data_IF_136172898825
#
_entry.id   IF_136172898825
#
_cell.length_a   1.000
_cell.length_b   1.000
_cell.length_c   1.000
_cell.angle_alpha   90.00
_cell.angle_beta   90.00
_cell.angle_gamma   90.00
#
_symmetry.space_group_name_H-M   'P 1'
#
loop_
_entity.id
_entity.type
_entity.pdbx_description
1 polymer ?
#
# COMPACT_ATOMS: atom_id res chain seq x y z
N UNK A 1 -20.89 -1.51 0.68
CA UNK A 1 -19.93 -1.30 2.32
C UNK A 1 -18.66 -1.15 1.59
N UNK A 2 -17.25 -0.70 1.99
CA UNK A 2 -16.14 -0.98 1.51
C UNK A 2 -15.53 -2.19 1.93
N UNK A 3 -14.40 -2.04 0.51
CA UNK A 3 -13.83 -3.30 0.44
C UNK A 3 -13.49 -3.38 1.77
N UNK A 4 -12.99 -5.21 2.10
CA UNK A 4 -12.31 -5.63 3.02
C UNK A 4 -10.87 -6.69 2.47
N UNK A 5 -9.72 -6.04 2.63
CA UNK A 5 -8.98 -7.10 2.41
C UNK A 5 -8.09 -7.43 3.23
N UNK A 6 -7.29 -8.49 2.92
CA UNK A 6 -6.07 -9.20 3.93
C UNK A 6 -5.03 -9.32 3.43
N UNK A 7 -3.64 -9.22 3.65
CA UNK A 7 -2.14 -9.43 3.47
C UNK A 7 -1.48 -10.14 4.19
N UNK A 8 -0.79 -10.98 4.06
CA UNK A 8 -0.10 -12.40 4.95
C UNK A 8 1.12 -12.07 4.57
N UNK A 9 1.94 -11.61 5.54
CA UNK A 9 3.10 -11.79 5.87
C UNK A 9 3.72 -13.42 6.11
N UNK A 10 4.64 -13.99 5.17
CA UNK A 10 4.73 -15.24 5.10
C UNK A 10 5.82 -16.05 4.87
N UNK A 11 6.65 -14.87 5.32
CA UNK A 11 7.96 -15.73 5.03
C UNK A 11 8.73 -15.80 3.51
N UNK A 12 7.41 -16.15 2.66
CA UNK A 12 7.94 -16.45 0.86
C UNK A 12 8.06 -15.21 0.70
N UNK A 13 8.62 -14.95 -0.82
CA UNK A 13 8.42 -13.83 -1.36
C UNK A 13 8.09 -13.22 -1.93
N UNK A 14 6.22 -14.17 -2.30
CA UNK A 14 5.26 -13.99 -3.03
C UNK A 14 4.12 -14.46 -2.12
N UNK A 15 2.97 -13.69 -1.58
CA UNK A 15 1.73 -14.00 -1.01
C UNK A 15 0.84 -13.00 -1.67
N UNK A 16 -0.03 -13.41 -1.57
CA UNK A 16 -1.31 -12.90 -1.87
C UNK A 16 -2.38 -11.60 -1.05
N UNK A 17 -2.19 -10.40 -1.56
CA UNK A 17 -3.11 -9.60 -1.34
C UNK A 17 -4.99 -10.23 -1.53
N UNK A 18 -5.73 -10.55 -0.68
CA UNK A 18 -7.10 -10.84 -0.75
C UNK A 18 -8.06 -9.67 -0.77
N UNK A 19 -8.75 -9.07 -1.15
CA UNK A 19 -9.90 -7.75 -1.43
C UNK A 19 -11.24 -9.04 -1.68
N UNK A 20 -12.21 -8.67 -0.16
CA UNK A 20 -13.38 -9.74 -0.52
C UNK A 20 -12.24 -11.32 -1.47
N UNK A 21 -13.83 -11.21 -2.35
CA UNK A 21 -13.52 -12.69 -3.19
C UNK A 21 -12.52 -12.41 -4.45
N UNK A 22 -11.49 -11.32 -4.77
CA UNK A 22 -10.41 -11.29 -5.30
C UNK A 22 -8.95 -11.57 -4.68
N UNK A 23 -7.77 -12.38 -5.37
CA UNK A 23 -6.78 -12.21 -4.92
C UNK A 23 -5.49 -11.72 -6.30
N UNK A 24 -4.70 -11.17 -5.79
CA UNK A 24 -3.88 -10.69 -6.37
C UNK A 24 -2.34 -10.87 -5.74
N UNK A 25 -1.56 -11.38 -6.31
CA UNK A 25 -0.31 -11.74 -6.88
C UNK A 25 0.74 -10.71 -5.87
N UNK A 26 1.43 -10.67 -4.91
CA UNK A 26 2.06 -9.14 -3.98
C UNK A 26 2.97 -9.33 -2.93
N UNK A 27 3.88 -8.39 -2.91
CA UNK A 27 4.76 -8.55 -1.33
C UNK A 27 5.13 -7.31 -1.13
N UNK A 28 5.71 -7.45 0.35
CA UNK A 28 5.89 -6.06 1.17
C UNK A 28 7.19 -6.19 0.91
N UNK A 29 8.46 -5.45 1.64
CA UNK A 29 9.60 -5.46 1.70
C UNK A 29 10.50 -5.28 0.62
N UNK A 30 11.75 -5.35 0.46
CA UNK A 30 13.19 -5.00 -0.63
C UNK A 30 13.50 -6.69 0.01
N UNK A 31 14.15 -6.81 -1.25
CA UNK A 31 14.88 -7.97 -2.06
C UNK A 31 15.69 -8.45 -0.46
N UNK A 32 15.47 -9.91 0.02
CA UNK A 32 15.83 -10.27 0.99
C UNK A 32 15.03 -10.16 2.54
N UNK A 33 13.89 -9.60 1.84
CA UNK A 33 13.04 -9.28 3.83
C UNK A 33 11.88 -9.48 3.19
N UNK A 34 11.48 -9.66 1.88
CA UNK A 34 10.01 -9.58 1.37
C UNK A 34 9.11 -10.52 2.28
N UNK A 35 7.97 -9.90 2.89
CA UNK A 35 6.83 -10.47 3.63
C UNK A 35 7.49 -11.37 4.91
N UNK A 36 8.38 -10.46 5.53
CA UNK A 36 9.33 -11.12 6.54
C UNK A 36 8.80 -10.75 7.82
N UNK A 37 7.79 -11.03 8.62
CA UNK A 37 7.56 -10.11 10.27
C UNK A 37 8.07 -9.62 10.71
N UNK A 38 9.65 -10.33 10.97
CA UNK A 38 10.36 -10.21 11.70
C UNK A 38 11.60 -8.75 11.37
N UNK A 39 11.47 -8.13 10.42
CA UNK A 39 12.05 -7.44 9.41
C UNK A 39 10.86 -5.48 9.37
N UNK A 40 9.95 -6.11 10.32
CA UNK A 40 8.84 -4.84 10.26
C UNK A 40 9.42 -3.64 10.78
N UNK A 41 10.86 -3.42 11.60
CA UNK A 41 11.15 -2.37 12.07
C UNK A 41 12.62 -1.88 11.57
N UNK A 42 12.88 -2.18 10.18
CA UNK A 42 13.94 -2.02 9.14
C UNK A 42 13.28 -1.39 8.67
N UNK A 43 13.92 -0.08 8.17
CA UNK A 43 13.56 1.13 7.49
C UNK A 43 14.09 0.80 6.25
N UNK A 44 13.26 1.32 5.13
CA UNK A 44 13.90 1.18 3.74
C UNK A 44 13.80 -0.22 3.39
N UNK A 45 13.48 -1.23 4.22
CA UNK A 45 13.81 -2.27 3.61
C UNK A 45 12.54 -3.50 4.58
N UNK A 46 12.39 -3.41 5.57
CA UNK A 46 10.91 -4.12 6.16
C UNK A 46 9.65 -4.00 4.93
N UNK A 47 9.48 -5.45 5.76
CA UNK A 47 7.51 -5.18 4.88
C UNK A 47 6.94 -4.02 5.66
N UNK A 48 5.51 -4.01 5.33
CA UNK A 48 4.09 -3.08 5.81
C UNK A 48 3.95 -3.70 7.17
N UNK A 49 4.16 -2.89 8.48
CA UNK A 49 4.06 -3.85 9.51
C UNK A 49 2.63 -4.32 9.63
N UNK A 50 2.53 -5.18 10.96
CA UNK A 50 1.16 -5.89 11.15
C UNK A 50 0.25 -4.86 11.44
N UNK A 51 -1.02 -5.12 11.02
CA UNK A 51 -1.86 -3.71 11.40
C UNK A 51 -2.86 -3.71 10.58
N UNK A 52 -4.01 -2.96 11.00
CA UNK A 52 -5.16 -2.40 10.08
C UNK A 52 -4.62 -1.28 9.25
N UNK A 53 -4.87 -1.14 8.07
CA UNK A 53 -4.78 0.10 7.38
C UNK A 53 -5.79 0.28 6.42
N UNK A 54 -6.32 1.73 6.31
CA UNK A 54 -7.11 2.68 5.38
C UNK A 54 -6.33 2.64 4.28
N UNK A 55 -7.44 2.06 3.10
CA UNK A 55 -7.09 2.66 1.79
C UNK A 55 -7.49 3.55 1.33
N UNK A 56 -6.93 4.60 1.30
CA UNK A 56 -7.29 6.01 0.62
C UNK A 56 -6.77 6.21 -0.42
N UNK A 57 -7.33 7.17 -1.63
CA UNK A 57 -6.49 8.24 -2.13
C UNK A 57 -5.25 8.48 -1.89
N UNK A 58 -4.03 8.52 -2.89
CA UNK A 58 -2.89 8.91 -2.48
C UNK A 58 -2.96 10.41 -3.11
N UNK A 59 -3.18 10.99 -2.01
CA UNK A 59 -3.53 13.12 -1.99
C UNK A 59 -1.56 13.04 -2.51
N UNK A 60 -1.42 13.66 -3.87
CA UNK A 60 -0.50 13.88 -4.35
C UNK A 60 0.50 14.83 -3.58
N UNK A 61 1.63 15.15 -3.64
CA UNK A 61 2.49 15.71 -2.33
C UNK A 61 2.66 16.93 -2.77
N UNK A 62 1.50 17.90 -2.43
CA UNK A 62 1.90 19.45 -2.41
C UNK A 62 1.44 19.84 -4.38
N UNK A 63 1.90 21.28 -4.37
CA UNK A 63 1.83 21.66 -5.55
C UNK A 63 2.52 20.97 -6.95
N UNK A 64 3.64 20.49 -6.32
CA UNK A 64 5.04 20.08 -7.41
C UNK A 64 4.95 18.54 -7.47
N UNK A 65 4.22 17.88 -7.00
CA UNK A 65 3.80 16.45 -6.84
C UNK A 65 3.56 15.68 -8.30
N UNK A 66 2.64 16.34 -9.21
CA UNK A 66 2.43 16.29 -10.38
C UNK A 66 3.58 16.28 -11.31
N UNK A 67 4.31 16.97 -11.29
CA UNK A 67 5.89 17.41 -11.98
C UNK A 67 6.53 16.06 -11.87
N UNK A 68 6.39 15.58 -10.49
CA UNK A 68 7.65 14.03 -10.21
C UNK A 68 6.76 13.05 -10.50
N UNK A 69 5.63 12.61 -10.84
CA UNK A 69 4.76 11.59 -10.77
C UNK A 69 5.00 11.61 -12.43
N UNK A 70 4.74 12.39 -13.24
CA UNK A 70 5.07 12.64 -14.50
C UNK A 70 6.66 12.05 -14.98
N UNK A 71 7.42 12.48 -14.54
CA UNK A 71 9.16 12.16 -14.39
C UNK A 71 8.89 10.78 -14.10
N UNK A 72 8.77 10.40 -12.94
CA UNK A 72 8.96 9.32 -12.86
C UNK A 72 7.71 7.85 -13.33
N UNK A 73 6.85 8.33 -14.22
CA UNK A 73 6.27 7.81 -14.91
C UNK A 73 6.72 7.20 -16.25
N UNK A 74 7.44 8.35 -16.65
CA UNK A 74 8.74 7.82 -17.86
C UNK A 74 9.65 7.10 -17.64
N UNK A 75 10.66 7.04 -16.08
CA UNK A 75 11.09 6.35 -15.96
C UNK A 75 11.09 4.85 -15.54
N UNK A 76 9.94 5.09 -14.62
CA UNK A 76 9.46 3.39 -14.30
C UNK A 76 8.17 3.07 -14.56
N UNK A 77 7.69 3.50 -15.85
CA UNK A 77 6.74 3.13 -16.51
C UNK A 77 5.57 2.64 -15.82
N UNK A 78 4.98 3.32 -14.35
CA UNK A 78 3.74 3.14 -13.39
C UNK A 78 3.68 4.79 -13.42
N UNK A 79 2.22 5.03 -13.24
CA UNK A 79 1.41 5.94 -12.84
C UNK A 79 1.03 6.07 -11.59
N UNK A 80 2.00 7.21 -11.09
CA UNK A 80 1.84 7.28 -9.21
C UNK A 80 0.03 7.41 -8.79
N UNK A 81 -0.33 8.33 -10.01
CA UNK A 81 -1.59 8.84 -9.47
C UNK A 81 -3.07 7.91 -9.10
N UNK A 82 -2.35 6.08 -9.93
CA UNK A 82 -3.12 5.18 -9.40
C UNK A 82 -3.25 4.24 -8.31
N UNK A 83 -1.37 4.82 -7.59
CA UNK A 83 -1.52 4.27 -6.52
C UNK A 83 -2.68 4.76 -5.22
N UNK A 84 -3.09 3.84 -4.15
CA UNK A 84 -3.55 4.34 -2.80
C UNK A 84 -2.54 4.29 -1.58
N UNK A 85 -2.91 5.39 -1.11
CA UNK A 85 -2.17 5.33 0.38
C UNK A 85 -2.70 4.02 1.28
N UNK A 86 -1.61 3.87 2.32
CA UNK A 86 -2.31 2.91 3.48
C UNK A 86 -2.24 3.78 4.78
N UNK A 87 -3.00 4.30 5.53
CA UNK A 87 -2.73 4.88 6.47
C UNK A 87 -2.97 3.80 7.78
N UNK A 88 -2.35 3.79 8.48
CA UNK A 88 -2.53 2.92 9.98
C UNK A 88 -3.51 3.30 10.64
N UNK A 89 -4.32 2.59 10.71
CA UNK A 89 -5.56 2.62 12.03
C UNK A 89 -4.79 2.40 13.44
N UNK A 90 -3.95 2.84 13.83
CA UNK A 90 -3.37 3.01 15.32
C UNK A 90 -3.71 4.45 16.08
N UNK A 91 -4.62 5.39 15.43
CA UNK A 91 -5.10 6.25 16.24
C UNK A 91 -4.54 7.79 15.57
N UNK A 92 -4.13 7.75 15.02
CA UNK A 92 -3.17 9.06 14.18
C UNK A 92 -3.54 8.79 12.39
N UNK A 93 -4.75 9.73 11.64
CA UNK A 93 -4.86 9.03 10.72
C UNK A 93 -3.44 10.53 9.48
N UNK A 94 -2.69 9.48 9.72
CA UNK A 94 -1.57 9.95 8.67
C UNK A 94 -0.78 9.21 7.92
N UNK A 95 0.52 9.47 7.43
CA UNK A 95 1.43 8.99 6.53
C UNK A 95 2.51 8.07 7.12
N UNK A 96 2.42 7.62 8.59
CA UNK A 96 3.10 7.55 9.13
C UNK A 96 2.83 5.91 10.70
N UNK A 97 3.80 5.62 10.88
CA UNK A 97 3.73 5.09 12.26
C UNK A 97 4.74 4.50 12.76
N UNK A 98 5.09 3.79 14.02
CA UNK A 98 5.90 3.38 14.88
C UNK A 98 6.05 1.73 15.41
N UNK A 99 6.99 1.05 15.04
CA UNK A 99 7.18 0.02 15.07
C UNK A 99 8.87 0.19 16.12
N UNK A 100 8.19 -0.41 17.27
CA UNK A 100 9.55 -0.23 18.29
C UNK A 100 9.97 1.07 18.59
N UNK A 101 9.71 1.94 18.67
CA UNK A 101 9.89 3.26 18.53
C UNK A 101 10.15 3.81 17.05
N UNK A 102 10.68 2.74 15.78
CA UNK A 102 11.32 3.08 14.81
C UNK A 102 9.89 4.02 14.04
N UNK A 103 9.81 4.89 12.82
CA UNK A 103 9.55 5.54 12.82
C UNK A 103 9.45 4.70 11.48
N UNK A 104 8.09 4.62 10.56
CA UNK A 104 7.90 3.75 9.39
C UNK A 104 6.35 5.14 8.55
N UNK A 105 6.86 4.69 7.57
CA UNK A 105 5.46 5.24 6.51
C UNK A 105 5.68 5.25 5.20
N UNK A 106 4.82 6.31 4.96
CA UNK A 106 4.68 6.05 3.15
C UNK A 106 4.09 5.21 2.69
N UNK A 107 3.34 4.58 3.21
CA UNK A 107 2.95 3.15 2.89
C UNK A 107 2.09 3.31 1.64
N UNK A 108 2.04 2.59 0.33
CA UNK A 108 1.71 2.41 -1.25
C UNK A 108 0.66 1.10 -1.40
N UNK A 109 -0.32 0.61 -1.77
CA UNK A 109 -0.49 -0.12 -2.74
C UNK A 109 -0.61 0.26 -4.03
N UNK A 110 0.75 -0.42 -4.82
CA UNK A 110 1.32 -0.18 -5.73
C UNK A 110 1.82 -1.33 -6.72
N UNK A 111 1.72 -1.10 -8.23
CA UNK A 111 2.43 -2.27 -8.92
C UNK A 111 3.96 -2.24 -8.74
N UNK A 112 4.51 -3.42 -9.11
CA UNK A 112 6.03 -3.46 -9.06
C UNK A 112 6.24 -2.33 -10.14
N UNK A 113 7.42 -1.40 -10.21
CA UNK A 113 7.77 -0.76 -11.01
C UNK A 113 9.51 -1.39 -11.71
N UNK A 114 9.90 -0.84 -12.67
CA UNK A 114 11.21 -1.42 -13.20
C UNK A 114 12.15 -1.95 -11.90
N UNK A 115 12.46 -1.15 -11.04
CA UNK A 115 13.32 -1.71 -9.94
C UNK A 115 12.87 -2.87 -9.33
N UNK A 116 11.62 -2.90 -9.09
CA UNK A 116 10.83 -3.98 -8.00
C UNK A 116 11.06 -3.38 -6.44
N UNK A 117 11.37 -2.04 -6.09
CA UNK A 117 11.75 -1.66 -5.01
C UNK A 117 10.17 -1.72 -4.05
N UNK A 118 10.30 -1.76 -2.72
CA UNK A 118 8.98 -1.93 -1.95
C UNK A 118 9.40 -1.88 -0.26
N UNK A 119 9.51 -0.75 0.10
CA UNK A 119 10.03 0.27 1.53
C UNK A 119 9.08 -0.51 2.66
N UNK A 120 8.21 -1.43 2.15
CA UNK A 120 6.99 -1.47 3.16
C UNK A 120 5.70 -1.42 2.71
N UNK A 121 5.93 -1.21 1.28
CA UNK A 121 4.24 -1.18 0.70
C UNK A 121 3.72 -2.61 0.42
N UNK A 122 2.55 -2.44 -0.63
CA UNK A 122 1.84 -3.65 -0.69
C UNK A 122 1.83 -3.91 -2.35
N UNK A 123 3.23 -4.52 -2.99
CA UNK A 123 3.57 -4.39 -3.87
C UNK A 123 2.78 -5.41 -5.50
N UNK A 124 2.06 -4.65 -5.97
CA UNK A 124 1.33 -6.10 -6.72
C UNK A 124 2.61 -6.53 -8.19
N UNK A 125 2.35 -7.39 -7.83
CA UNK A 125 3.54 -8.50 -9.17
C UNK A 125 4.09 -7.61 -10.41
N UNK A 126 2.74 -7.17 -10.98
CA UNK A 126 2.24 -6.25 -12.31
C UNK A 126 1.73 -5.14 -12.28
N UNK A 127 1.71 -3.57 -13.43
CA UNK A 127 0.64 -2.86 -13.73
C UNK A 127 -0.56 -3.44 -14.02
N UNK A 128 -0.54 -4.16 -14.79
CA UNK A 128 -1.82 -5.52 -15.55
C UNK A 128 -2.70 -5.80 -14.24
N UNK A 129 -2.00 -5.93 -12.90
CA UNK A 129 -2.74 -6.35 -11.77
C UNK A 129 -3.15 -5.59 -10.96
N UNK A 130 -2.65 -4.31 -10.88
CA UNK A 130 -3.47 -2.87 -10.41
C UNK A 130 -4.76 -2.64 -10.98
N UNK A 131 -4.84 -2.57 -12.46
CA UNK A 131 -6.06 -2.21 -12.49
C UNK A 131 -7.08 -2.55 -12.58
N UNK A 132 -7.37 -4.14 -12.44
CA UNK A 132 -8.34 -4.28 -12.04
C UNK A 132 -8.79 -4.02 -10.48
N UNK A 133 -7.53 -4.40 -9.92
CA UNK A 133 -8.24 -3.98 -8.22
C UNK A 133 -8.17 -2.29 -7.69
N UNK A 134 -7.76 -1.61 -8.66
CA UNK A 134 -8.06 -0.12 -8.58
C UNK A 134 -9.64 -0.07 -9.15
N UNK A 135 -10.27 -0.39 -10.16
CA UNK A 135 -11.33 -0.43 -11.12
C UNK A 135 -12.54 -0.84 -9.54
N UNK A 136 -12.12 -2.22 -9.20
CA UNK A 136 -12.60 -2.94 -8.13
C UNK A 136 -13.34 -2.24 -6.89
N UNK A 137 -12.23 -1.56 -6.39
CA UNK A 137 -12.15 -0.59 -5.21
C UNK A 137 -12.77 0.58 -5.54
N UNK A 138 -12.78 1.23 -6.48
CA UNK A 138 -13.84 2.12 -6.65
C UNK A 138 -14.95 2.09 -6.92
N UNK A 139 -15.21 1.00 -7.57
CA UNK A 139 -16.94 0.46 -8.00
C UNK A 139 -17.85 0.68 -6.77
N UNK A 140 -17.02 0.58 -5.74
CA UNK A 140 -17.26 0.49 -4.05
C UNK A 140 -17.56 1.64 -3.62
N UNK A 141 -19.10 1.76 -2.71
CA UNK A 141 -19.50 2.78 -1.84
C UNK A 141 -18.20 3.45 -0.89
N UNK A 142 -17.95 4.47 -0.67
CA UNK A 142 -16.46 4.66 0.10
C UNK A 142 -17.07 5.29 1.41
N UNK A 143 -16.28 5.13 2.52
CA UNK A 143 -16.49 5.19 4.01
C UNK A 143 -15.92 6.76 4.44
N UNK A 144 -16.15 7.73 5.07
CA UNK A 144 -14.92 8.71 5.95
C UNK A 144 -14.16 7.60 7.45
N UNK A 145 -12.80 7.66 6.77
CA UNK A 145 -12.60 7.33 7.89
C UNK A 145 -12.69 8.44 9.33
N UNK A 146 -13.46 7.49 10.59
CA UNK A 146 -13.77 8.38 11.56
C UNK A 146 -12.71 9.83 11.92
N UNK A 147 -13.67 10.17 12.19
CA UNK A 147 -12.86 12.04 12.73
C UNK A 147 -11.91 12.76 12.15
N UNK A 148 -12.19 12.46 10.37
CA UNK A 148 -12.14 12.94 9.44
C UNK A 148 -12.75 13.51 8.06
N UNK A 149 -12.24 13.94 7.18
CA UNK A 149 -13.05 14.19 6.04
C UNK A 149 -12.60 13.67 4.69
N UNK A 150 -12.13 12.15 5.65
CA UNK A 150 -10.66 11.55 4.09
C UNK A 150 -12.02 10.32 3.82
N UNK A 151 -12.32 10.19 2.34
CA UNK A 151 -13.11 9.27 1.97
C UNK A 151 -11.80 7.46 2.01
N UNK A 152 -12.25 6.57 2.11
CA UNK A 152 -12.07 5.37 2.19
C UNK A 152 -12.72 4.23 1.76
N UNK A 153 -11.40 3.85 0.06
CA UNK A 153 -12.01 2.38 -0.40
C UNK A 153 -12.18 1.16 0.58
N UNK A 154 -11.39 1.06 1.56
CA UNK A 154 -11.86 -0.29 1.94
C UNK A 154 -10.52 -0.25 3.01
N UNK A 155 -10.40 -1.57 3.85
CA UNK A 155 -9.65 -1.59 4.82
C UNK A 155 -8.51 -2.90 4.53
N UNK A 156 -7.03 -2.77 4.45
CA UNK A 156 -6.47 -4.24 4.34
C UNK A 156 -5.63 -4.73 6.00
N UNK A 157 -6.16 -5.48 6.38
CA UNK A 157 -5.72 -6.16 7.36
C UNK A 157 -4.52 -7.05 7.29
N UNK A 158 -3.21 -6.54 7.58
CA UNK A 158 -1.90 -7.33 7.48
C UNK A 158 -1.37 -8.42 8.80
N UNK A 159 -1.29 -9.09 8.14
CA UNK A 159 -0.98 -10.76 9.56
C UNK A 159 -0.29 -11.33 8.93
#
# INVERSE_FOLDING_TARGET
>A
MPARCTFRLSHVPISALVCDDRAYAAFSGERGHENNPDDTALVGKGPLPVGRYYIVDRHGGGHLGWLWDELTYLLNGVRREDWFALYGKDGMIDDRTFVHGVQRGNFRLHPRGRRGISEGCITLMSPQQLRPLRLYLRSLPTQLIPGTAIPCYGTVDVL
#
